data_IF_742992183939
#
_entry.id   IF_742992183939
#
_cell.length_a   1.000
_cell.length_b   1.000
_cell.length_c   1.000
_cell.angle_alpha   90.00
_cell.angle_beta   90.00
_cell.angle_gamma   90.00
#
_symmetry.space_group_name_H-M   'P 1'
#
loop_
_entity.id
_entity.type
_entity.pdbx_description
1 polymer ?
#
# COMPACT_ATOMS: atom_id res chain seq x y z
N UNK A 1 17.95 8.66 -4.61
CA UNK A 1 16.89 9.09 -5.47
C UNK A 1 16.12 10.10 -5.09
N UNK A 2 15.83 10.38 -6.29
CA UNK A 2 14.68 12.25 -5.92
C UNK A 2 13.94 11.46 -6.77
N UNK A 3 12.79 11.70 -6.35
CA UNK A 3 11.37 11.41 -7.01
C UNK A 3 10.46 13.15 -6.66
N UNK A 4 9.73 13.07 -8.06
CA UNK A 4 9.06 14.37 -7.98
C UNK A 4 7.70 13.64 -7.28
N UNK A 5 6.85 15.12 -6.48
CA UNK A 5 6.12 14.78 -5.31
C UNK A 5 5.24 16.38 -5.80
N UNK A 6 3.94 16.02 -6.21
CA UNK A 6 3.04 17.36 -5.49
C UNK A 6 2.38 17.00 -4.44
N UNK A 7 2.04 18.24 -3.46
CA UNK A 7 1.61 18.00 -2.45
C UNK A 7 0.39 19.27 -2.44
N UNK A 8 -0.61 18.38 -2.91
CA UNK A 8 -2.69 19.15 -2.30
C UNK A 8 -2.79 19.59 -1.25
N UNK A 9 -2.60 18.68 -0.28
CA UNK A 9 -2.58 18.71 1.31
C UNK A 9 -2.31 19.52 2.34
N UNK A 10 -2.65 19.78 3.39
CA UNK A 10 -2.17 20.83 4.33
C UNK A 10 -0.94 20.03 5.26
N UNK A 11 -0.91 19.19 4.72
CA UNK A 11 -0.11 18.34 5.48
C UNK A 11 1.25 18.12 5.35
N UNK A 12 2.13 17.60 6.25
CA UNK A 12 4.23 17.40 5.67
C UNK A 12 3.70 16.53 4.81
N UNK A 13 5.07 16.30 4.05
CA UNK A 13 5.20 15.38 2.83
C UNK A 13 5.94 13.82 4.00
N UNK A 14 5.55 12.70 2.86
CA UNK A 14 5.74 11.06 3.91
C UNK A 14 7.42 11.71 4.35
N UNK A 15 7.27 11.48 5.39
CA UNK A 15 9.42 11.00 5.78
C UNK A 15 9.70 9.52 6.21
N UNK A 16 10.38 8.86 6.26
CA UNK A 16 10.87 7.88 6.71
C UNK A 16 11.70 8.71 8.08
N UNK A 17 10.81 7.77 9.52
CA UNK A 17 11.12 8.43 10.77
C UNK A 17 12.33 7.84 11.04
N UNK A 18 13.02 6.76 10.84
CA UNK A 18 14.52 6.62 11.00
C UNK A 18 15.03 5.95 9.70
N UNK A 19 16.67 6.13 9.67
CA UNK A 19 17.59 6.41 8.89
C UNK A 19 17.40 4.88 8.27
N UNK A 20 16.79 3.79 8.95
CA UNK A 20 17.09 2.14 8.63
C UNK A 20 15.38 2.19 8.23
N UNK A 21 14.06 3.19 7.97
CA UNK A 21 12.79 2.50 7.65
C UNK A 21 12.87 2.45 6.27
N UNK A 22 11.77 1.73 5.73
CA UNK A 22 11.41 1.28 4.38
C UNK A 22 10.36 1.99 4.21
N UNK A 23 9.53 2.09 4.95
CA UNK A 23 7.87 2.93 5.00
C UNK A 23 7.75 4.15 5.33
N UNK A 24 7.01 5.32 5.07
CA UNK A 24 6.60 6.38 5.05
C UNK A 24 5.32 6.22 5.10
N UNK A 25 4.58 7.00 6.68
CA UNK A 25 3.37 7.40 6.55
C UNK A 25 2.48 7.65 5.73
N UNK A 26 1.70 7.93 5.00
CA UNK A 26 0.91 8.18 4.40
C UNK A 26 -0.48 8.58 5.06
N UNK A 27 -1.04 9.81 5.44
CA UNK A 27 -2.02 10.53 5.87
C UNK A 27 -3.18 11.23 5.19
N UNK A 28 -4.44 10.80 5.72
CA UNK A 28 -5.61 10.84 5.64
C UNK A 28 -5.48 12.93 5.08
N UNK A 29 -6.07 12.98 3.79
CA UNK A 29 -6.53 14.45 3.63
C UNK A 29 -7.71 14.28 2.96
N UNK A 30 -9.03 15.03 4.17
CA UNK A 30 -10.59 14.85 4.40
C UNK A 30 -10.99 15.91 4.91
N UNK A 31 -12.15 16.28 4.49
CA UNK A 31 -12.26 17.35 4.81
C UNK A 31 -13.90 17.32 6.36
N UNK A 32 -13.89 15.99 6.23
CA UNK A 32 -15.29 15.67 7.23
C UNK A 32 -14.47 14.63 7.65
N UNK A 33 -14.58 14.05 9.21
CA UNK A 33 -14.43 12.89 9.59
C UNK A 33 -14.89 11.45 9.24
N UNK A 34 -15.20 10.47 8.64
CA UNK A 34 -14.93 9.46 8.39
C UNK A 34 -15.43 8.47 9.09
N UNK A 35 -16.51 7.56 9.73
CA UNK A 35 -16.78 6.34 10.15
C UNK A 35 -17.21 5.78 8.93
N UNK A 36 -15.70 4.48 9.25
CA UNK A 36 -15.44 3.18 8.72
C UNK A 36 -16.53 1.99 9.41
N UNK A 37 -17.75 2.06 9.20
CA UNK A 37 -18.35 0.64 9.84
C UNK A 37 -17.62 -0.69 9.44
N UNK A 38 -17.76 -1.82 10.43
CA UNK A 38 -17.22 -2.96 10.29
C UNK A 38 -17.92 -3.79 8.79
N UNK A 39 -16.78 -4.34 8.03
CA UNK A 39 -16.69 -5.11 6.79
C UNK A 39 -16.81 -3.58 5.52
N UNK A 40 -17.04 -2.85 6.06
CA UNK A 40 -17.21 -1.34 5.12
C UNK A 40 -15.64 -1.27 4.84
N UNK A 41 -15.41 -0.29 3.37
CA UNK A 41 -14.55 0.18 2.94
C UNK A 41 -14.63 1.32 2.01
N UNK A 42 -13.82 2.56 1.85
CA UNK A 42 -13.73 3.56 1.78
C UNK A 42 -12.22 3.85 0.84
N UNK A 43 -11.94 4.69 -0.34
CA UNK A 43 -11.03 5.18 -0.52
C UNK A 43 -10.78 6.52 -0.18
N UNK A 44 -9.50 6.55 0.96
CA UNK A 44 -9.31 7.89 1.12
C UNK A 44 -7.78 8.50 0.59
N UNK A 45 -8.55 9.53 0.32
CA UNK A 45 -7.81 10.76 -0.09
C UNK A 45 -6.19 11.13 0.57
N UNK A 46 -5.15 11.26 -0.38
CA UNK A 46 -3.96 11.67 0.70
C UNK A 46 -3.27 12.86 0.44
N UNK A 47 -3.87 13.70 -0.69
CA UNK A 47 -3.47 14.98 -1.62
C UNK A 47 -2.13 14.85 -2.25
N UNK A 48 -1.69 13.82 -2.46
CA UNK A 48 -0.21 13.36 -2.89
C UNK A 48 -0.36 12.27 -4.45
N UNK A 49 0.61 13.44 -5.43
CA UNK A 49 1.09 13.04 -6.08
C UNK A 49 2.34 12.53 -6.83
N UNK A 50 2.79 11.78 -7.39
CA UNK A 50 4.31 11.33 -7.61
C UNK A 50 4.32 10.50 -8.92
N UNK A 51 5.73 11.12 -9.44
CA UNK A 51 6.35 10.42 -10.42
C UNK A 51 7.73 9.31 -9.96
N UNK A 52 7.47 8.50 -9.99
CA UNK A 52 8.73 7.50 -10.22
C UNK A 52 9.38 7.36 -11.52
N UNK A 53 11.02 6.96 -11.46
CA UNK A 53 11.53 6.49 -12.53
C UNK A 53 10.95 5.11 -12.76
N UNK A 54 11.41 5.02 -14.20
CA UNK A 54 10.64 3.73 -14.23
C UNK A 54 12.10 2.79 -13.67
N UNK A 55 11.25 1.48 -13.68
CA UNK A 55 11.74 0.37 -12.69
C UNK A 55 11.85 0.45 -11.41
N UNK A 56 10.92 1.45 -11.08
CA UNK A 56 10.48 1.28 -9.30
C UNK A 56 8.87 1.58 -9.38
N UNK A 57 8.28 1.30 -8.15
CA UNK A 57 7.00 1.14 -7.69
C UNK A 57 6.69 1.61 -6.50
N UNK A 58 5.89 2.01 -6.23
CA UNK A 58 5.73 3.25 -4.98
C UNK A 58 4.29 1.74 -4.23
N UNK A 59 4.35 0.99 -3.22
CA UNK A 59 3.39 0.26 -2.56
C UNK A 59 3.01 0.43 -1.51
N UNK A 60 1.43 0.89 -1.43
CA UNK A 60 0.31 1.17 -0.26
C UNK A 60 0.40 -0.04 0.60
N UNK A 61 0.62 -0.03 1.86
CA UNK A 61 0.98 -1.24 2.97
C UNK A 61 0.05 -0.74 4.14
N UNK A 62 -0.62 -1.69 4.62
CA UNK A 62 -0.91 -1.38 6.15
C UNK A 62 -0.07 -0.92 6.65
N UNK A 63 -0.38 -0.20 8.54
CA UNK A 63 0.36 0.10 8.89
C UNK A 63 0.00 -0.75 9.88
N UNK A 64 0.99 -1.88 10.69
CA UNK A 64 0.86 -2.83 11.44
C UNK A 64 0.11 -2.57 12.92
N UNK A 65 -0.08 -1.46 13.49
CA UNK A 65 -0.40 -0.62 14.76
C UNK A 65 -2.32 -0.68 14.82
N UNK A 66 -2.46 -0.37 13.22
CA UNK A 66 -3.77 -0.12 13.08
C UNK A 66 -4.46 -1.45 12.51
N UNK A 67 -3.35 -2.59 11.69
CA UNK A 67 -4.50 -3.93 11.64
C UNK A 67 -4.35 -4.18 13.35
N UNK A 68 -3.33 -4.68 13.67
CA UNK A 68 -3.13 -5.12 15.42
C UNK A 68 -4.29 -4.79 15.79
N UNK A 69 -4.44 -3.35 16.22
CA UNK A 69 -5.35 -2.99 17.68
C UNK A 69 -6.79 -2.69 17.05
N UNK A 70 -6.84 -2.48 16.12
CA UNK A 70 -8.27 -1.86 15.59
C UNK A 70 -8.82 -2.49 14.22
N UNK A 71 -7.99 -4.00 13.66
CA UNK A 71 -8.27 -4.49 12.71
C UNK A 71 -8.80 -3.84 11.36
N UNK A 72 -7.82 -2.59 10.84
CA UNK A 72 -7.76 -1.68 9.85
C UNK A 72 -6.57 -2.14 9.18
N UNK A 73 -7.15 -2.38 7.73
CA UNK A 73 -6.12 -2.85 6.31
C UNK A 73 -6.47 -2.03 5.68
N UNK A 74 -5.52 -2.46 4.58
CA UNK A 74 -5.09 -1.71 3.04
C UNK A 74 -5.88 -3.09 2.37
N UNK A 75 -7.02 -2.59 1.62
CA UNK A 75 -8.16 -4.04 1.05
C UNK A 75 -7.14 -4.37 -0.19
N UNK A 76 -6.48 -3.64 -0.72
CA UNK A 76 -5.55 -4.25 -2.17
C UNK A 76 -4.12 -4.20 -1.70
N UNK A 77 -3.78 -4.58 -0.60
CA UNK A 77 -2.17 -5.22 0.20
C UNK A 77 -1.83 -5.86 -0.09
N UNK A 78 -0.01 -5.42 -1.22
CA UNK A 78 0.07 -4.43 -1.44
C UNK A 78 -0.88 -3.84 -2.54
N UNK A 79 -1.59 -2.02 -2.39
CA UNK A 79 -1.43 -1.47 -3.18
C UNK A 79 -0.15 -1.01 -4.36
N UNK A 80 -0.67 -0.97 -5.59
CA UNK A 80 0.41 -0.81 -6.63
C UNK A 80 0.31 0.66 -7.36
N UNK A 81 1.37 1.45 -7.36
CA UNK A 81 1.67 2.49 -7.88
C UNK A 81 2.35 2.70 -8.86
N UNK A 82 1.89 2.81 -10.13
CA UNK A 82 2.92 2.22 -11.27
C UNK A 82 3.47 3.63 -11.86
N UNK A 83 4.51 3.85 -12.19
CA UNK A 83 6.34 4.57 -12.42
C UNK A 83 4.88 5.73 -13.06
N UNK A 84 3.97 5.27 -14.35
CA UNK A 84 3.48 6.51 -14.93
C UNK A 84 2.23 6.91 -14.62
N UNK A 85 1.93 6.48 -13.37
CA UNK A 85 0.71 7.02 -12.82
C UNK A 85 0.87 8.55 -12.39
N UNK A 86 -0.06 9.29 -12.43
CA UNK A 86 -0.41 11.00 -12.38
C UNK A 86 -1.58 11.33 -11.51
N UNK A 87 -2.45 10.53 -11.29
CA UNK A 87 -3.36 10.52 -9.93
C UNK A 87 -2.92 10.88 -9.01
N UNK A 88 -3.90 10.87 -7.77
CA UNK A 88 -4.31 10.71 -6.41
C UNK A 88 -3.68 9.94 -6.17
N UNK A 89 -2.74 9.96 -4.98
CA UNK A 89 -2.65 8.66 -4.42
C UNK A 89 -3.75 8.64 -3.40
N UNK A 90 -4.53 7.59 -3.42
CA UNK A 90 -5.76 6.52 -2.32
C UNK A 90 -5.31 6.08 -2.27
N UNK A 91 -5.93 5.69 -0.56
CA UNK A 91 -5.53 4.66 0.22
C UNK A 91 -7.09 3.60 0.28
N UNK A 92 -7.25 2.38 -0.27
CA UNK A 92 -8.23 1.77 0.00
C UNK A 92 -8.20 0.83 1.52
N UNK A 93 -9.14 1.82 2.78
CA UNK A 93 -9.19 0.95 3.49
C UNK A 93 -10.60 0.24 3.81
N UNK A 94 -9.98 -0.74 4.30
CA UNK A 94 -11.47 -2.11 4.88
C UNK A 94 -11.28 -2.33 5.89
N UNK A 95 -12.30 -1.71 7.01
CA UNK A 95 -12.75 -2.31 8.51
C UNK A 95 -13.23 -3.76 8.75
N UNK A 96 -11.88 -4.31 9.43
CA UNK A 96 -11.82 -6.22 9.57
C UNK A 96 -12.44 -6.61 10.75
N UNK A 97 -12.71 -4.98 11.95
CA UNK A 97 -13.50 -5.29 13.33
C UNK A 97 -15.12 -5.46 13.05
N UNK A 98 -15.18 -5.71 14.48
CA UNK A 98 -16.68 -5.47 15.07
C UNK A 98 -17.19 -3.80 15.60
N UNK A 99 -16.02 -2.99 15.69
CA UNK A 99 -16.41 -1.77 15.75
C UNK A 99 -16.43 -0.77 14.94
N UNK A 100 -16.82 0.30 14.92
CA UNK A 100 -16.62 1.49 14.34
C UNK A 100 -15.39 1.98 14.18
N UNK A 101 -14.56 2.54 13.25
CA UNK A 101 -13.33 3.16 13.30
C UNK A 101 -13.74 4.38 12.54
N UNK A 102 -13.10 5.53 13.53
CA UNK A 102 -13.22 6.91 13.18
C UNK A 102 -11.67 7.34 12.39
N UNK A 103 -11.77 7.70 11.32
CA UNK A 103 -10.83 8.34 10.38
C UNK A 103 -10.77 10.08 10.52
N UNK A 104 -9.89 10.76 11.11
CA UNK A 104 -10.05 12.09 11.06
C UNK A 104 -8.91 12.37 9.88
N UNK A 105 -8.53 13.79 9.98
CA UNK A 105 -8.28 14.21 8.64
C UNK A 105 -6.54 14.64 9.54
N UNK A 106 -5.59 14.44 8.71
CA UNK A 106 -4.56 13.83 9.19
C UNK A 106 -4.38 12.48 9.73
N UNK A 107 -4.46 11.71 10.39
CA UNK A 107 -4.63 10.57 10.29
C UNK A 107 -3.53 9.56 9.35
N UNK A 108 -2.72 9.08 10.06
CA UNK A 108 -1.77 8.06 9.44
C UNK A 108 -2.51 6.88 9.05
N UNK A 109 -2.56 6.65 7.79
CA UNK A 109 -3.65 5.28 7.84
C UNK A 109 -3.34 4.41 6.81
N UNK A 110 -1.91 4.69 6.63
CA UNK A 110 -1.42 3.30 5.90
C UNK A 110 0.19 3.71 5.59
N UNK A 111 0.98 2.98 4.84
CA UNK A 111 2.47 3.67 4.56
C UNK A 111 2.64 3.21 3.43
N UNK A 112 3.75 3.99 2.75
CA UNK A 112 4.20 3.85 1.25
C UNK A 112 5.90 3.46 1.45
N UNK A 113 6.09 2.21 0.55
CA UNK A 113 7.18 1.99 0.15
C UNK A 113 8.12 2.04 -1.07
N UNK A 114 8.67 2.54 -1.52
CA UNK A 114 9.21 2.78 -2.86
C UNK A 114 10.36 1.73 -3.14
N UNK A 115 9.62 0.42 -4.51
CA UNK A 115 10.58 -0.62 -4.39
C UNK A 115 11.07 -0.38 -5.68
N UNK A 116 12.13 -1.12 -6.36
CA UNK A 116 12.98 -1.60 -7.22
C UNK A 116 11.72 -3.06 -8.01
N UNK A 117 11.71 -3.02 -9.38
CA UNK A 117 11.13 -3.94 -9.78
C UNK A 117 11.76 -4.37 -11.28
N UNK A 118 11.57 -5.70 -11.46
CA UNK A 118 11.71 -6.00 -12.95
C UNK A 118 10.92 -6.37 -13.94
N UNK A 119 10.92 -6.06 -14.71
CA UNK A 119 9.90 -6.58 -16.04
C UNK A 119 10.46 -7.42 -16.83
N UNK A 120 9.32 -8.87 -16.78
CA UNK A 120 9.77 -9.76 -17.51
C UNK A 120 9.15 -10.10 -19.16
N UNK A 121 10.10 -10.61 -20.20
CA UNK A 121 9.23 -10.71 -21.16
C UNK A 121 9.16 -12.47 -21.22
N UNK A 122 7.73 -12.96 -21.78
CA UNK A 122 7.34 -13.89 -21.53
C UNK A 122 8.03 -14.66 -22.87
N UNK A 123 8.34 -15.95 -22.34
CA UNK A 123 9.06 -16.82 -23.55
C UNK A 123 8.20 -18.31 -23.02
N UNK A 124 6.90 -18.57 -24.28
CA UNK A 124 5.82 -19.33 -23.96
C UNK A 124 6.29 -20.56 -24.48
N UNK A 125 6.50 -21.34 -23.39
CA UNK A 125 6.65 -23.03 -23.86
C UNK A 125 5.76 -24.19 -23.26
N UNK A 126 5.59 -25.11 -24.27
CA UNK A 126 5.03 -26.38 -24.07
C UNK A 126 5.05 -26.71 -22.11
N UNK A 127 6.10 -27.30 -21.73
CA UNK A 127 6.76 -27.74 -20.55
C UNK A 127 7.92 -26.97 -19.83
N UNK A 128 7.42 -26.76 -18.93
CA UNK A 128 8.88 -26.34 -17.79
C UNK A 128 9.52 -27.51 -17.40
N UNK A 129 10.80 -27.01 -17.21
CA UNK A 129 11.49 -27.90 -16.71
C UNK A 129 11.26 -28.50 -14.91
N UNK A 130 11.66 -29.77 -14.90
CA UNK A 130 11.23 -30.64 -13.45
C UNK A 130 12.06 -29.81 -12.49
N UNK A 131 11.90 -29.78 -11.41
CA UNK A 131 12.07 -29.63 -10.15
C UNK A 131 12.15 -30.41 -9.14
N UNK A 132 12.72 -30.69 -8.30
CA UNK A 132 13.07 -31.87 -6.89
C UNK A 132 11.02 -31.23 -6.08
N UNK A 133 10.94 -30.30 -6.42
CA UNK A 133 9.50 -29.72 -5.46
C UNK A 133 8.30 -29.98 -6.52
N UNK A 134 8.12 -29.81 -7.36
CA UNK A 134 7.54 -30.06 -8.52
C UNK A 134 6.25 -29.28 -8.50
N UNK A 135 4.79 -29.97 -8.66
CA UNK A 135 3.34 -29.06 -8.39
C UNK A 135 3.49 -28.75 -6.63
N UNK A 136 4.49 -29.18 -6.03
CA UNK A 136 3.98 -29.67 -4.31
C UNK A 136 3.59 -27.75 -4.15
N UNK A 137 2.73 -27.13 -3.49
CA UNK A 137 2.61 -26.39 -3.06
C UNK A 137 1.06 -26.52 -1.47
N UNK A 138 0.24 -25.07 -1.69
CA UNK A 138 -0.75 -25.30 -0.14
C UNK A 138 0.19 -26.46 0.82
N UNK A 139 1.03 -26.15 1.57
CA UNK A 139 1.48 -26.92 2.75
C UNK A 139 1.38 -28.42 2.19
N UNK A 140 2.15 -28.50 1.10
CA UNK A 140 2.34 -30.21 0.93
C UNK A 140 3.71 -30.42 1.84
N UNK A 141 4.69 -29.45 2.68
CA UNK A 141 5.75 -30.00 3.54
C UNK A 141 5.16 -30.27 5.26
N UNK A 142 3.71 -30.48 4.80
CA UNK A 142 2.88 -30.47 6.60
C UNK A 142 2.98 -29.32 7.30
N UNK A 143 2.05 -29.08 8.49
CA UNK A 143 2.44 -28.11 9.71
C UNK A 143 3.37 -28.79 10.96
#
# INVERSE_FOLDING_TARGET
MKVQIVNKSKHILPNYETLASAGMDLRANIEETVILKPLERIVVKTGLFIALPIGFEAQVRPRSGLAAKFGISVLNSPGTIDADYRGEIGVILVNLSKDDFIINDGDRIAQMVIAKHERVDWLSVDILDETSRGSGGFGSTGK
#
